data_IF_188204562300
#
_entry.id   IF_188204562300
#
_cell.length_a   1.000
_cell.length_b   1.000
_cell.length_c   1.000
_cell.angle_alpha   90.00
_cell.angle_beta   90.00
_cell.angle_gamma   90.00
#
_symmetry.space_group_name_H-M   'P 1'
#
loop_
_entity.id
_entity.type
_entity.pdbx_description
1 polymer ?
#
# COMPACT_ATOMS: atom_id res chain seq x y z
N UNK A 1 5.64 -0.23 15.59
CA UNK A 1 6.79 -0.89 16.62
C UNK A 1 6.11 -0.37 17.99
N UNK A 2 6.22 -0.99 19.34
CA UNK A 2 5.81 -1.38 20.42
C UNK A 2 6.31 -0.86 21.23
N UNK A 3 5.70 0.36 22.19
CA UNK A 3 6.79 0.84 23.51
C UNK A 3 6.11 0.74 24.67
N UNK A 4 6.66 -0.44 25.93
CA UNK A 4 6.46 -0.57 26.97
C UNK A 4 6.85 0.88 27.89
N UNK A 5 5.95 0.95 29.04
CA UNK A 5 6.11 2.16 30.51
C UNK A 5 7.59 0.85 30.93
N UNK A 6 7.36 -0.28 31.14
CA UNK A 6 8.12 -1.13 32.00
C UNK A 6 8.41 -2.66 30.95
N UNK A 7 9.23 -3.84 31.02
CA UNK A 7 9.58 -4.41 30.11
C UNK A 7 8.64 -5.51 30.30
N UNK A 8 7.65 -6.08 29.62
CA UNK A 8 6.61 -7.08 29.34
C UNK A 8 7.48 -8.14 29.50
N UNK A 9 6.87 -9.31 29.81
CA UNK A 9 7.16 -10.92 30.44
C UNK A 9 5.62 -11.68 29.54
N UNK A 10 6.02 -12.28 28.16
CA UNK A 10 5.53 -13.29 27.50
C UNK A 10 5.07 -12.22 26.35
N UNK A 11 5.34 -11.20 26.12
CA UNK A 11 5.10 -10.51 25.00
C UNK A 11 5.18 -11.01 23.55
N UNK A 12 4.35 -11.46 22.94
CA UNK A 12 4.24 -12.45 21.56
C UNK A 12 3.55 -11.81 20.43
N UNK A 13 3.32 -12.43 19.11
CA UNK A 13 2.66 -12.08 18.24
C UNK A 13 1.33 -12.24 18.53
N UNK A 14 0.81 -12.98 19.08
CA UNK A 14 -0.58 -13.49 19.95
C UNK A 14 -0.93 -12.37 20.69
N UNK A 15 -0.66 -11.83 20.97
CA UNK A 15 -1.00 -10.18 21.80
C UNK A 15 -1.16 -9.25 21.46
N UNK A 16 -1.10 -9.34 20.12
CA UNK A 16 -1.58 -7.86 19.02
C UNK A 16 -2.71 -8.54 18.26
N UNK A 17 -3.94 -7.98 18.22
CA UNK A 17 -4.80 -8.12 17.32
C UNK A 17 -4.52 -7.10 16.47
N UNK A 18 -4.62 -7.84 14.63
CA UNK A 18 -4.78 -6.92 13.56
C UNK A 18 -5.20 -7.23 12.49
N UNK A 19 -5.90 -6.18 11.62
CA UNK A 19 -7.16 -6.08 11.26
C UNK A 19 -6.35 -5.96 9.73
N UNK A 20 -6.93 -5.60 8.16
CA UNK A 20 -6.30 -5.67 7.11
C UNK A 20 -5.09 -6.15 6.67
N UNK A 21 -5.09 -7.16 7.33
CA UNK A 21 -3.29 -7.72 7.50
C UNK A 21 -3.13 -8.37 8.22
N UNK A 22 -1.62 -8.85 8.35
CA UNK A 22 -0.78 -9.64 9.18
C UNK A 22 0.24 -9.05 9.74
N UNK A 23 0.56 -9.81 11.26
CA UNK A 23 2.28 -9.17 11.38
C UNK A 23 3.17 -10.16 11.49
N UNK A 24 4.64 -9.56 11.19
CA UNK A 24 5.63 -11.08 11.23
C UNK A 24 5.92 -11.74 12.77
N UNK A 25 5.73 -12.48 12.67
CA UNK A 25 5.81 -13.79 13.94
C UNK A 25 7.74 -14.36 13.95
N UNK A 26 8.51 -14.44 14.01
CA UNK A 26 7.94 -13.57 15.87
C UNK A 26 7.86 -11.96 15.99
N UNK A 27 7.20 -11.44 16.82
CA UNK A 27 7.73 -9.93 17.25
C UNK A 27 8.78 -9.91 18.17
N UNK A 28 9.92 -8.91 17.42
CA UNK A 28 11.46 -9.04 17.65
C UNK A 28 11.31 -7.89 19.20
N UNK A 29 12.30 -8.59 19.79
CA UNK A 29 12.67 -7.53 20.86
C UNK A 29 13.87 -6.76 20.67
N UNK A 30 13.76 -5.21 20.66
CA UNK A 30 14.28 -3.99 20.35
C UNK A 30 15.24 -3.54 21.72
N UNK A 31 16.37 -2.77 21.39
CA UNK A 31 17.46 -2.41 22.59
C UNK A 31 17.18 -3.40 23.93
N UNK A 32 18.84 -2.57 24.62
CA UNK A 32 19.40 -3.48 25.80
C UNK A 32 17.97 -3.15 26.76
N UNK A 33 17.37 -2.47 26.99
CA UNK A 33 16.53 -2.36 28.09
C UNK A 33 15.20 -2.97 28.29
N UNK A 34 15.13 -4.07 26.80
CA UNK A 34 13.88 -4.75 26.84
C UNK A 34 12.17 -3.90 27.00
N UNK A 35 12.32 -2.83 26.48
CA UNK A 35 10.52 -2.09 26.09
C UNK A 35 10.04 -1.76 25.18
N UNK A 36 11.39 -2.32 24.10
CA UNK A 36 10.79 -2.00 22.39
C UNK A 36 10.40 -3.30 22.15
N UNK A 37 9.81 -3.15 21.15
CA UNK A 37 9.32 -4.38 20.21
C UNK A 37 9.05 -3.70 18.87
N UNK A 38 9.19 -4.66 17.80
CA UNK A 38 9.24 -4.45 16.53
C UNK A 38 8.22 -5.81 15.72
N UNK A 39 7.59 -5.18 15.05
CA UNK A 39 6.67 -6.17 13.85
C UNK A 39 6.58 -5.31 12.54
N UNK A 40 6.87 -6.39 11.44
CA UNK A 40 6.55 -5.98 9.96
C UNK A 40 4.89 -6.32 9.98
N UNK A 41 4.25 -4.98 9.66
CA UNK A 41 2.62 -5.46 8.82
C UNK A 41 2.93 -5.47 7.16
N UNK A 42 2.21 -6.67 6.99
CA UNK A 42 1.64 -7.37 5.56
C UNK A 42 0.40 -7.21 5.10
N UNK A 43 -0.16 -6.06 4.79
CA UNK A 43 -1.42 -5.95 4.02
C UNK A 43 -1.91 -7.37 3.46
N UNK A 44 -3.24 -7.04 3.38
CA UNK A 44 -3.67 -8.46 2.75
C UNK A 44 -3.25 -7.73 0.73
N UNK A 45 -3.67 -9.51 0.46
CA UNK A 45 -3.23 -8.66 -0.93
C UNK A 45 -4.79 -8.50 -1.76
N UNK A 46 -4.25 -7.81 -2.87
CA UNK A 46 -5.69 -7.29 -3.51
C UNK A 46 -6.38 -6.63 -3.01
N UNK A 47 -6.22 -5.94 -1.83
CA UNK A 47 -7.50 -5.22 -1.44
C UNK A 47 -7.05 -3.41 -0.79
N UNK A 48 -8.17 -2.94 -0.96
CA UNK A 48 -8.04 -1.36 -1.01
C UNK A 48 -9.18 -1.27 0.59
N UNK A 49 -8.79 -0.58 1.33
CA UNK A 49 -9.57 -0.29 2.74
C UNK A 49 -8.46 0.02 3.52
N UNK A 50 -8.86 -0.08 4.92
CA UNK A 50 -7.86 0.24 6.27
C UNK A 50 -7.99 -1.29 6.22
N UNK A 51 -6.85 -1.19 7.90
CA UNK A 51 -5.80 -2.38 8.47
C UNK A 51 -5.55 -1.40 9.90
N UNK A 52 -5.40 -1.94 10.91
CA UNK A 52 -5.26 -1.73 12.36
C UNK A 52 -4.50 -2.68 13.14
N UNK A 53 -3.67 -2.11 13.71
CA UNK A 53 -2.89 -2.99 14.93
C UNK A 53 -3.10 -2.08 16.54
N UNK A 54 -3.56 -3.35 17.23
CA UNK A 54 -3.32 -2.79 18.64
C UNK A 54 -2.83 -4.34 19.40
N UNK A 55 -2.37 -3.82 20.62
CA UNK A 55 -1.80 -4.49 21.70
C UNK A 55 -3.68 -5.02 22.48
N UNK A 56 -3.62 -6.55 23.00
CA UNK A 56 -4.57 -6.94 23.88
C UNK A 56 -4.47 -6.21 25.46
N UNK A 57 -5.62 -6.04 25.75
CA UNK A 57 -5.53 -5.47 26.98
C UNK A 57 -4.96 -7.11 27.91
N UNK A 58 -4.63 -7.45 29.19
CA UNK A 58 -4.48 -8.56 29.74
C UNK A 58 -3.77 -9.77 29.10
N UNK A 59 -3.00 -9.47 28.44
CA UNK A 59 -2.41 -10.26 27.26
C UNK A 59 -1.44 -10.79 27.76
N UNK A 60 -0.38 -9.79 28.09
CA UNK A 60 1.14 -9.91 28.79
C UNK A 60 1.17 -9.37 30.13
N UNK A 61 2.37 -9.59 31.00
CA UNK A 61 1.75 -9.10 32.22
C UNK A 61 3.60 -8.11 32.07
N UNK A 62 3.98 -8.18 33.48
CA UNK A 62 4.77 -7.85 34.21
C UNK A 62 5.58 -8.02 34.59
N UNK A 63 7.03 -8.41 35.28
CA UNK A 63 7.59 -8.86 36.28
C UNK A 63 7.39 -9.22 37.44
N UNK A 64 6.21 -8.28 38.03
CA UNK A 64 5.36 -8.99 39.48
C UNK A 64 4.34 -8.94 39.12
N UNK A 65 3.66 -9.89 37.52
CA UNK A 65 2.94 -10.26 37.62
C UNK A 65 1.74 -9.65 37.44
N UNK A 66 1.53 -8.40 37.10
CA UNK A 66 0.91 -7.47 36.52
C UNK A 66 0.36 -7.53 35.17
N UNK A 67 -1.21 -7.54 34.51
CA UNK A 67 -1.78 -7.52 33.63
C UNK A 67 -0.94 -6.22 33.19
N UNK A 68 -0.62 -6.20 31.46
CA UNK A 68 -0.93 -5.13 30.87
C UNK A 68 -1.97 -4.49 30.29
N UNK A 69 -2.18 -3.20 30.27
CA UNK A 69 -3.32 -2.57 29.38
C UNK A 69 -2.82 -2.84 27.73
N UNK A 70 -4.52 -2.85 27.25
CA UNK A 70 -4.70 -2.35 25.73
C UNK A 70 -3.70 -1.60 25.27
N UNK A 71 -2.85 -1.35 24.05
CA UNK A 71 -2.60 0.06 23.37
C UNK A 71 -3.76 0.77 22.84
N UNK A 72 -3.54 2.02 22.56
CA UNK A 72 -4.19 2.56 21.10
C UNK A 72 -3.98 1.46 19.95
N UNK A 73 -4.81 2.05 19.09
CA UNK A 73 -5.26 1.42 17.65
C UNK A 73 -4.38 2.34 17.30
N UNK A 74 -3.76 1.80 16.41
CA UNK A 74 -2.59 1.98 14.91
C UNK A 74 -3.38 1.97 13.57
N UNK A 75 -3.80 2.45 13.00
CA UNK A 75 -4.65 2.82 11.64
C UNK A 75 -4.20 2.92 10.71
N UNK A 76 -4.08 2.00 9.54
CA UNK A 76 -3.36 2.29 8.40
C UNK A 76 -4.61 2.06 6.75
N UNK A 77 -3.88 2.91 6.18
CA UNK A 77 -4.68 3.08 4.76
C UNK A 77 -3.73 1.58 3.76
N UNK A 78 -4.69 1.04 3.15
CA UNK A 78 -3.89 -0.32 2.60
C UNK A 78 -4.22 0.21 0.79
N UNK A 79 -3.13 0.20 0.14
CA UNK A 79 -3.53 -0.02 -1.28
C UNK A 79 -2.99 -1.24 -1.90
N UNK A 80 -2.92 -2.58 -2.30
CA UNK A 80 -2.84 -3.55 -2.52
C UNK A 80 -3.26 -4.41 -4.31
N UNK A 81 -3.90 -3.63 -4.73
CA UNK A 81 -4.85 -3.58 -5.72
C UNK A 81 -3.74 -2.95 -6.94
N UNK A 82 -3.37 -3.87 -7.91
CA UNK A 82 -2.16 -3.75 -9.04
C UNK A 82 -3.36 -2.93 -10.09
N UNK A 83 -2.24 -1.87 -10.51
CA UNK A 83 -3.05 -1.01 -11.62
C UNK A 83 -3.45 -2.55 -12.97
N UNK A 84 -4.30 -1.66 -13.75
CA UNK A 84 -4.87 -2.59 -14.97
C UNK A 84 -4.77 -1.34 -15.84
N UNK A 85 -4.09 -1.86 -17.22
CA UNK A 85 -4.52 -0.99 -17.88
C UNK A 85 -5.39 -1.44 -19.20
N UNK A 86 -6.49 -0.62 -20.20
CA UNK A 86 -7.32 -0.95 -21.07
C UNK A 86 -6.29 -0.22 -22.09
N UNK A 87 -6.65 -0.57 -23.69
CA UNK A 87 -6.18 0.02 -24.48
C UNK A 87 -7.35 -0.13 -25.13
N UNK A 88 -7.80 1.31 -25.45
CA UNK A 88 -9.24 1.47 -26.47
C UNK A 88 -8.89 2.27 -27.70
N UNK A 89 -9.42 2.15 -29.24
CA UNK A 89 -9.11 2.44 -30.45
C UNK A 89 -10.63 2.78 -30.74
N UNK A 90 -11.20 4.01 -31.37
CA UNK A 90 -12.07 4.51 -31.77
C UNK A 90 -12.85 4.07 -33.13
N UNK A 91 -13.43 2.81 -33.02
CA UNK A 91 -13.62 2.03 -33.91
C UNK A 91 -14.68 2.81 -35.58
N UNK A 92 -14.93 3.80 -34.96
CA UNK A 92 -15.51 4.68 -35.68
C UNK A 92 -15.19 5.40 -36.84
N UNK A 93 -13.66 6.06 -36.45
CA UNK A 93 -13.22 6.55 -37.32
C UNK A 93 -12.16 5.58 -38.13
N UNK A 94 -12.44 3.96 -38.54
CA UNK A 94 -11.83 3.10 -39.29
C UNK A 94 -12.57 3.25 -40.54
N UNK A 95 -11.74 3.72 -41.39
CA UNK A 95 -12.38 3.74 -43.05
C UNK A 95 -11.00 2.96 -43.59
N UNK A 96 -11.53 3.23 -44.78
CA UNK A 96 -10.69 2.24 -46.13
C UNK A 96 -9.18 3.97 -46.35
N UNK A 97 -9.93 4.81 -45.86
CA UNK A 97 -8.75 5.93 -46.09
C UNK A 97 -8.06 6.42 -44.80
N UNK A 98 -8.35 5.92 -43.84
CA UNK A 98 -7.96 6.48 -42.53
C UNK A 98 -6.71 6.17 -42.20
N UNK A 99 -5.93 7.00 -42.32
CA UNK A 99 -4.26 6.78 -42.36
C UNK A 99 -3.42 6.58 -41.13
N UNK A 100 -4.30 7.18 -40.31
CA UNK A 100 -3.73 7.12 -38.75
C UNK A 100 -5.14 7.55 -37.75
N UNK A 101 -5.02 6.19 -36.53
CA UNK A 101 -6.31 6.53 -35.73
C UNK A 101 -5.36 6.50 -34.09
N UNK A 102 -5.73 7.81 -33.19
CA UNK A 102 -5.62 7.38 -31.88
C UNK A 102 -5.84 6.70 -31.38
N UNK A 103 -5.53 5.97 -30.45
CA UNK A 103 -5.64 5.13 -28.85
C UNK A 103 -5.59 5.64 -27.67
N UNK A 104 -6.40 5.20 -26.91
CA UNK A 104 -6.71 5.57 -25.00
C UNK A 104 -6.06 4.98 -24.90
N UNK A 105 -4.87 5.10 -24.10
CA UNK A 105 -4.53 4.07 -22.13
C UNK A 105 -5.28 4.30 -21.23
N UNK A 106 -6.31 3.57 -20.97
CA UNK A 106 -7.33 4.16 -19.73
C UNK A 106 -6.58 3.44 -18.46
N UNK A 107 -5.69 3.76 -17.19
CA UNK A 107 -5.82 2.93 -16.13
C UNK A 107 -6.66 2.48 -15.06
N UNK A 108 -6.72 1.80 -14.28
CA UNK A 108 -7.36 1.72 -13.29
C UNK A 108 -7.53 2.66 -11.87
N UNK A 109 -6.38 2.94 -12.24
CA UNK A 109 -5.80 3.97 -10.95
C UNK A 109 -4.35 4.28 -11.47
N UNK A 110 -3.66 5.00 -11.24
CA UNK A 110 -2.40 5.96 -11.32
C UNK A 110 -1.10 4.59 -11.11
N UNK A 111 -0.43 4.34 -12.21
CA UNK A 111 0.78 3.44 -12.09
C UNK A 111 1.61 3.94 -11.32
N UNK A 112 2.70 3.02 -10.56
CA UNK A 112 3.95 3.76 -9.53
C UNK A 112 5.26 3.54 -10.45
N UNK A 113 6.24 3.82 -10.29
CA UNK A 113 7.56 3.41 -9.87
C UNK A 113 8.09 3.21 -8.53
N UNK A 114 8.16 2.17 -7.81
CA UNK A 114 8.54 2.14 -6.38
C UNK A 114 7.27 2.71 -5.75
N UNK A 115 7.32 4.06 -5.35
CA UNK A 115 6.63 4.80 -4.67
C UNK A 115 6.34 5.68 -5.18
N UNK A 116 6.43 6.14 -6.32
CA UNK A 116 6.63 7.12 -7.15
C UNK A 116 5.58 7.22 -8.23
N UNK A 117 4.25 7.73 -8.49
CA UNK A 117 3.21 8.23 -9.40
C UNK A 117 3.98 8.36 -10.40
N UNK A 118 3.51 7.85 -11.78
CA UNK A 118 3.56 8.13 -13.23
C UNK A 118 3.17 8.76 -13.55
N UNK A 119 3.75 9.81 -14.22
CA UNK A 119 3.02 10.64 -15.24
C UNK A 119 2.65 10.50 -16.76
N UNK A 120 1.93 11.14 -17.74
CA UNK A 120 1.47 10.70 -18.93
C UNK A 120 2.82 10.32 -19.88
N UNK A 121 3.53 11.35 -19.37
CA UNK A 121 5.23 11.34 -20.28
C UNK A 121 6.06 9.84 -19.66
N UNK A 122 5.93 9.69 -18.20
CA UNK A 122 6.49 8.63 -18.46
C UNK A 122 5.70 7.38 -18.33
N UNK A 123 4.62 6.91 -18.46
CA UNK A 123 3.98 6.03 -19.12
C UNK A 123 4.37 5.75 -20.45
N UNK A 124 4.37 7.03 -21.83
CA UNK A 124 4.57 7.07 -22.88
C UNK A 124 6.05 7.03 -23.02
N UNK A 125 6.91 6.68 -22.70
CA UNK A 125 8.45 6.79 -22.67
C UNK A 125 8.66 5.17 -22.62
N UNK A 126 8.06 4.40 -21.38
CA UNK A 126 8.10 3.46 -21.50
C UNK A 126 7.55 2.34 -22.47
N UNK A 127 6.46 2.84 -23.40
CA UNK A 127 6.27 2.28 -24.73
C UNK A 127 7.28 2.14 -25.55
N UNK A 128 7.34 0.62 -25.89
CA UNK A 128 8.13 0.28 -27.40
C UNK A 128 7.56 1.04 -28.46
N UNK A 129 7.12 2.11 -28.73
CA UNK A 129 6.33 2.90 -29.91
C UNK A 129 7.48 3.64 -30.25
N UNK A 130 7.32 3.36 -31.92
CA UNK A 130 7.99 4.39 -32.82
C UNK A 130 7.40 6.02 -32.19
N UNK A 131 8.31 6.89 -32.63
CA UNK A 131 8.23 8.27 -31.88
C UNK A 131 6.88 9.01 -32.84
N UNK A 132 6.68 8.57 -33.79
CA UNK A 132 5.15 9.25 -34.48
C UNK A 132 4.26 8.55 -34.34
N UNK A 133 4.12 6.91 -33.55
CA UNK A 133 2.85 6.69 -33.20
C UNK A 133 2.41 7.52 -30.90
N UNK A 134 3.91 7.26 -30.78
CA UNK A 134 4.08 8.46 -29.42
C UNK A 134 3.29 9.89 -29.51
N UNK A 135 3.06 10.40 -30.61
CA UNK A 135 3.07 11.69 -30.68
C UNK A 135 1.58 11.74 -30.71
N UNK A 136 0.71 10.70 -31.02
CA UNK A 136 -0.56 10.49 -31.24
C UNK A 136 -1.29 10.17 -30.31
N UNK A 137 -0.45 9.60 -29.29
CA UNK A 137 -1.28 9.02 -28.16
C UNK A 137 -1.45 9.41 -26.52
N UNK A 138 -2.76 9.62 -26.22
CA UNK A 138 -3.58 9.84 -25.30
C UNK A 138 -3.27 8.87 -23.72
N UNK A 139 -3.23 9.51 -23.02
CA UNK A 139 -3.40 8.53 -21.95
C UNK A 139 -4.38 9.15 -20.61
N UNK A 140 -5.10 8.69 -20.28
CA UNK A 140 -6.20 9.32 -19.22
C UNK A 140 -6.17 8.46 -18.11
N UNK A 141 -7.07 8.86 -17.12
CA UNK A 141 -7.05 8.56 -15.69
C UNK A 141 -5.61 8.38 -14.82
N UNK A 142 -5.04 9.45 -14.70
CA UNK A 142 -3.51 9.64 -14.29
C UNK A 142 -3.97 10.44 -12.76
N UNK A 143 -5.37 10.65 -12.14
CA UNK A 143 -5.63 11.08 -10.57
C UNK A 143 -5.01 10.04 -9.84
N UNK A 144 -3.88 10.59 -9.06
CA UNK A 144 -3.83 9.92 -7.56
C UNK A 144 -5.21 9.33 -6.99
N UNK A 145 -5.38 8.09 -6.13
CA UNK A 145 -6.37 8.16 -5.96
C UNK A 145 -6.21 8.67 -4.70
N UNK A 146 -7.18 8.84 -3.97
CA UNK A 146 -7.34 10.29 -2.58
C UNK A 146 -6.88 9.41 -1.43
N UNK A 147 -6.71 8.30 -1.01
CA UNK A 147 -6.08 8.01 -0.17
C UNK A 147 -4.46 8.29 0.53
N UNK A 148 -4.12 9.01 -0.05
CA UNK A 148 -2.22 9.62 0.03
C UNK A 148 -2.71 10.55 0.73
N UNK A 149 -3.91 10.89 1.36
CA UNK A 149 -3.78 11.88 2.89
C UNK A 149 -3.04 10.83 3.98
N UNK A 150 -2.11 11.26 3.62
CA UNK A 150 -1.14 11.66 5.15
C UNK A 150 -0.27 10.52 5.72
N UNK A 151 0.80 10.08 5.39
CA UNK A 151 1.49 9.82 6.39
C UNK A 151 2.73 10.74 6.38
N UNK A 152 2.96 12.01 6.86
CA UNK A 152 3.60 12.55 7.40
C UNK A 152 4.19 12.42 8.66
N UNK A 153 5.44 11.39 8.63
CA UNK A 153 5.83 11.14 10.21
C UNK A 153 6.70 12.53 10.17
#
# INVERSE_FOLDING_TARGET
>A
TFTFSEAPQGFESADVEVSGGSISAPVEKEGSEGKVWTATFTPSSNHTGSGSIQVKADSYTDAAGNKGGASNVADVSVDTVAPTATLSINSDVLGPNTQSVGFTISFTEVPYQGNTPLTATQVRDLLSLPDSVKANLEISALTPKSNDEGNTT
#
